data_IF_491650595605
#
_entry.id   IF_491650595605
#
_cell.length_a   1.000
_cell.length_b   1.000
_cell.length_c   1.000
_cell.angle_alpha   90.00
_cell.angle_beta   90.00
_cell.angle_gamma   90.00
#
_symmetry.space_group_name_H-M   'P 1'
#
loop_
_entity.id
_entity.type
_entity.pdbx_description
1 polymer ?
#
# COMPACT_ATOMS: atom_id res chain seq x y z
N UNK A 1 -5.73 3.09 -22.49
CA UNK A 1 -7.08 1.99 -22.79
C UNK A 1 -7.80 1.94 -21.60
N UNK A 2 -7.03 1.33 -20.56
CA UNK A 2 -7.53 0.87 -19.04
C UNK A 2 -8.35 2.28 -18.18
N UNK A 3 -6.99 3.40 -18.24
CA UNK A 3 -8.08 4.23 -17.54
C UNK A 3 -9.15 5.06 -17.88
N UNK A 4 -9.26 4.56 -19.20
CA UNK A 4 -10.67 5.04 -19.89
C UNK A 4 -11.71 4.27 -19.54
N UNK A 5 -11.29 2.92 -19.56
CA UNK A 5 -12.38 1.65 -19.04
C UNK A 5 -12.73 1.62 -17.44
N UNK A 6 -11.82 1.90 -16.75
CA UNK A 6 -11.42 2.23 -15.23
C UNK A 6 -12.63 3.61 -14.88
N UNK A 7 -12.49 4.80 -16.02
CA UNK A 7 -13.46 6.00 -15.38
C UNK A 7 -14.81 5.67 -15.78
N UNK A 8 -15.26 5.10 -17.26
CA UNK A 8 -16.00 4.18 -17.21
C UNK A 8 -17.23 3.61 -16.47
N UNK A 9 -16.35 2.71 -15.75
CA UNK A 9 -17.17 1.27 -14.76
C UNK A 9 -17.26 2.31 -13.72
N UNK A 10 -16.05 3.47 -12.93
CA UNK A 10 -15.94 4.31 -11.93
C UNK A 10 -17.68 4.98 -11.69
N UNK A 11 -18.12 5.54 -13.15
CA UNK A 11 -19.33 6.63 -13.27
C UNK A 11 -20.36 5.97 -13.15
N UNK A 12 -20.30 4.79 -13.82
CA UNK A 12 -21.54 3.64 -13.88
C UNK A 12 -22.05 3.44 -12.40
N UNK A 13 -21.51 2.83 -12.12
CA UNK A 13 -21.03 2.30 -10.66
C UNK A 13 -21.70 3.44 -9.70
N UNK A 14 -21.02 5.30 -9.71
CA UNK A 14 -21.96 6.04 -9.15
C UNK A 14 -22.99 6.28 -9.13
N UNK A 15 -23.41 6.14 -10.81
CA UNK A 15 -25.23 6.84 -11.06
C UNK A 15 -25.87 5.23 -10.47
N UNK A 16 -25.25 4.21 -10.69
CA UNK A 16 -26.63 2.90 -10.12
C UNK A 16 -26.84 3.33 -8.79
N UNK A 17 -25.59 3.12 -7.51
CA UNK A 17 -25.79 3.72 -6.19
C UNK A 17 -26.52 4.74 -5.67
N UNK A 18 -26.22 5.96 -6.81
CA UNK A 18 -26.67 7.22 -5.88
C UNK A 18 -28.33 7.06 -6.46
N UNK A 19 -28.64 6.30 -7.67
CA UNK A 19 -30.56 5.93 -8.13
C UNK A 19 -30.63 4.83 -6.83
N UNK A 20 -29.94 4.02 -6.71
CA UNK A 20 -30.60 2.88 -5.40
C UNK A 20 -30.75 3.75 -4.05
N UNK A 21 -29.84 4.74 -4.24
CA UNK A 21 -29.71 5.49 -2.45
C UNK A 21 -31.01 6.57 -2.54
N UNK A 22 -31.53 7.04 -4.03
CA UNK A 22 -32.48 8.01 -3.82
C UNK A 22 -33.74 6.95 -3.81
N UNK A 23 -34.16 5.35 -4.32
CA UNK A 23 -35.11 5.00 -4.48
C UNK A 23 -35.60 4.04 -2.63
N UNK A 24 -34.48 4.52 -2.09
CA UNK A 24 -34.20 3.55 -1.15
C UNK A 24 -34.98 4.94 0.17
N UNK A 25 -34.40 5.92 0.20
CA UNK A 25 -34.83 6.99 0.89
C UNK A 25 -36.33 7.71 0.69
N UNK A 26 -36.99 7.34 -0.54
CA UNK A 26 -37.97 7.50 -1.13
C UNK A 26 -38.99 6.30 -0.30
N UNK A 27 -38.50 5.31 -0.69
CA UNK A 27 -39.62 4.36 0.09
C UNK A 27 -39.30 4.18 1.47
N UNK A 28 -38.12 4.57 2.19
CA UNK A 28 -38.42 4.29 3.79
C UNK A 28 -39.12 5.28 4.43
N UNK A 29 -40.12 3.95 5.33
CA UNK A 29 -40.63 4.74 6.22
C UNK A 29 -40.37 6.37 7.20
N UNK A 30 -39.27 6.01 7.49
CA UNK A 30 -38.13 7.19 8.31
C UNK A 30 -37.63 8.25 7.90
N UNK A 31 -37.63 8.13 6.19
CA UNK A 31 -36.74 9.10 6.03
C UNK A 31 -37.84 9.48 4.62
N UNK A 32 -38.92 9.21 4.30
CA UNK A 32 -39.51 9.57 3.07
C UNK A 32 -39.78 11.44 3.69
N UNK A 33 -40.71 11.93 4.30
CA UNK A 33 -40.67 13.19 4.67
C UNK A 33 -39.84 14.02 4.72
N UNK A 34 -38.54 13.64 4.96
CA UNK A 34 -37.41 14.37 5.10
C UNK A 34 -36.92 14.65 4.03
N UNK A 35 -36.69 13.20 3.41
CA UNK A 35 -36.32 12.72 1.79
C UNK A 35 -36.78 13.95 0.23
N UNK A 36 -37.89 14.04 0.69
CA UNK A 36 -38.66 14.82 -0.64
C UNK A 36 -37.88 16.43 -0.74
N UNK A 37 -37.68 16.64 0.61
CA UNK A 37 -37.32 18.13 1.14
C UNK A 37 -35.81 18.27 0.90
N UNK A 38 -35.03 17.24 1.42
CA UNK A 38 -33.89 17.03 1.13
C UNK A 38 -33.25 16.88 -0.04
N UNK A 39 -33.81 16.26 -1.38
CA UNK A 39 -33.26 15.86 -2.56
C UNK A 39 -32.41 16.17 -2.90
N UNK A 40 -32.89 17.39 -3.61
CA UNK A 40 -31.86 18.15 -4.61
C UNK A 40 -30.57 18.41 -3.87
N UNK A 41 -30.14 18.92 -2.32
CA UNK A 41 -29.04 18.81 -1.58
C UNK A 41 -28.43 17.77 -1.59
N UNK A 42 -29.14 16.13 -1.81
CA UNK A 42 -28.33 15.19 -1.51
C UNK A 42 -27.72 14.77 -2.72
N UNK A 43 -28.41 14.75 -4.02
CA UNK A 43 -28.37 14.62 -5.03
C UNK A 43 -26.77 15.65 -5.60
N UNK A 44 -26.78 16.54 -5.07
CA UNK A 44 -25.78 17.75 -5.22
C UNK A 44 -24.44 17.07 -4.47
N UNK A 45 -24.75 17.17 -3.54
CA UNK A 45 -23.39 16.14 -2.27
C UNK A 45 -23.18 15.04 -3.18
N UNK A 46 -23.88 14.44 -3.52
CA UNK A 46 -23.17 13.17 -3.76
C UNK A 46 -22.85 13.15 -5.43
N UNK A 47 -22.97 14.11 -5.67
CA UNK A 47 -22.61 14.56 -7.13
C UNK A 47 -21.22 15.04 -6.98
N UNK A 48 -20.91 15.93 -6.01
CA UNK A 48 -19.86 16.68 -5.80
C UNK A 48 -18.78 15.85 -5.65
N UNK A 49 -19.57 15.29 -4.12
CA UNK A 49 -18.17 13.50 -3.80
C UNK A 49 -17.96 12.72 -4.87
N UNK A 50 -18.90 12.59 -6.06
CA UNK A 50 -18.56 11.82 -7.01
C UNK A 50 -17.36 12.02 -7.96
N UNK A 51 -17.54 13.49 -8.42
CA UNK A 51 -17.24 14.26 -9.43
C UNK A 51 -15.08 14.61 -8.64
N UNK A 52 -15.45 14.75 -7.61
CA UNK A 52 -14.13 15.09 -6.93
C UNK A 52 -12.83 14.36 -7.02
N UNK A 53 -13.14 12.67 -7.01
CA UNK A 53 -11.84 12.34 -7.54
C UNK A 53 -11.49 11.96 -9.08
N UNK A 54 -12.32 12.26 -9.94
CA UNK A 54 -12.09 12.90 -10.85
C UNK A 54 -11.28 14.13 -11.29
N UNK A 55 -11.72 15.12 -10.52
CA UNK A 55 -11.15 16.32 -10.82
C UNK A 55 -10.11 16.08 -9.93
N UNK A 56 -9.50 15.59 -8.98
CA UNK A 56 -8.11 15.16 -8.59
C UNK A 56 -7.00 14.42 -9.72
N UNK A 57 -7.71 14.09 -10.51
CA UNK A 57 -6.94 12.83 -11.34
C UNK A 57 -6.45 13.80 -12.96
N UNK A 58 -7.46 14.81 -13.47
CA UNK A 58 -7.24 15.45 -14.34
C UNK A 58 -6.88 17.16 -14.14
N UNK A 59 -7.09 17.60 -13.09
CA UNK A 59 -6.60 19.23 -13.45
C UNK A 59 -5.22 19.23 -13.26
N UNK A 60 -4.78 20.14 -13.91
CA UNK A 60 -3.30 20.45 -13.48
C UNK A 60 -2.74 20.34 -12.43
N UNK A 61 -1.23 20.25 -12.23
CA UNK A 61 -0.71 20.54 -10.79
C UNK A 61 -0.84 21.62 -10.04
N UNK A 62 -1.87 21.43 -8.59
CA UNK A 62 -1.95 22.80 -8.10
C UNK A 62 -2.66 22.39 -6.54
N UNK A 63 -2.87 23.20 -5.40
CA UNK A 63 -3.36 23.03 -4.43
C UNK A 63 -4.51 22.37 -4.56
N UNK A 64 -5.39 22.85 -5.53
CA UNK A 64 -6.64 22.47 -5.81
C UNK A 64 -6.79 21.20 -6.13
N UNK A 65 -5.55 20.85 -7.17
CA UNK A 65 -6.15 19.05 -6.87
C UNK A 65 -5.64 18.79 -6.25
N UNK A 66 -4.67 18.64 -5.65
CA UNK A 66 -4.02 17.71 -3.94
C UNK A 66 -4.71 17.96 -3.45
N UNK A 67 -6.13 18.62 -2.95
CA UNK A 67 -7.10 18.61 -2.30
C UNK A 67 -8.02 17.93 -2.42
N UNK A 68 -8.65 17.93 -3.98
CA UNK A 68 -9.46 17.09 -4.83
C UNK A 68 -8.78 15.29 -4.64
N UNK A 69 -7.75 14.87 -5.20
CA UNK A 69 -6.94 13.88 -4.36
C UNK A 69 -7.13 13.44 -3.59
N UNK A 70 -6.96 13.74 -2.27
CA UNK A 70 -6.81 13.62 -0.92
C UNK A 70 -8.49 13.59 -0.24
N UNK A 71 -9.52 14.50 -0.68
CA UNK A 71 -10.93 14.33 -0.46
C UNK A 71 -11.12 12.93 -1.35
N UNK A 72 -10.76 12.59 -2.61
CA UNK A 72 -11.21 12.20 -3.81
C UNK A 72 -10.67 10.10 -2.72
N UNK A 73 -9.79 9.90 -2.44
CA UNK A 73 -9.26 8.99 -1.75
C UNK A 73 -10.09 8.48 -0.77
N UNK A 74 -10.14 9.51 0.22
CA UNK A 74 -11.43 9.13 1.41
C UNK A 74 -12.87 8.52 0.77
N UNK A 75 -13.45 9.63 -0.03
CA UNK A 75 -14.36 9.63 -0.61
C UNK A 75 -14.49 8.14 -1.39
N UNK A 76 -13.71 7.47 -2.35
CA UNK A 76 -13.39 6.07 -2.98
C UNK A 76 -13.16 4.90 -1.33
N UNK A 77 -12.56 5.32 -0.65
CA UNK A 77 -12.75 4.24 0.52
C UNK A 77 -13.86 3.73 1.18
N UNK A 78 -14.89 5.67 1.54
CA UNK A 78 -16.55 5.19 2.11
C UNK A 78 -17.34 4.17 0.82
N UNK A 79 -16.82 4.74 -0.28
CA UNK A 79 -17.89 4.41 -1.58
C UNK A 79 -17.58 2.49 -1.73
N UNK A 80 -16.66 2.48 -1.77
CA UNK A 80 -16.49 1.10 -2.10
C UNK A 80 -16.95 0.21 -0.78
N UNK A 81 -16.81 0.47 0.56
CA UNK A 81 -17.87 -0.16 1.54
C UNK A 81 -19.11 -0.18 1.22
N UNK A 82 -19.44 0.88 0.60
CA UNK A 82 -21.21 1.36 0.97
C UNK A 82 -21.88 0.52 -0.40
N UNK A 83 -20.97 0.97 -1.47
CA UNK A 83 -21.35 0.17 -2.60
C UNK A 83 -21.19 -1.71 -2.10
N UNK A 84 -20.40 -2.01 -1.79
CA UNK A 84 -20.18 -3.76 -1.31
C UNK A 84 -21.38 -3.63 -0.59
N UNK A 85 -21.63 -3.31 0.74
CA UNK A 85 -22.46 -3.53 1.58
C UNK A 85 -23.84 -3.66 0.80
N UNK A 86 -24.46 -2.45 0.00
CA UNK A 86 -25.79 -2.38 -0.46
C UNK A 86 -25.53 -3.58 -1.60
N UNK A 87 -24.55 -3.98 -2.26
CA UNK A 87 -25.18 -5.13 -3.18
C UNK A 87 -25.12 -6.25 -2.42
N UNK A 88 -24.88 -6.31 -1.60
CA UNK A 88 -24.75 -7.49 -0.26
C UNK A 88 -25.92 -7.63 0.75
N UNK A 89 -26.40 -6.97 1.32
CA UNK A 89 -27.94 -6.48 1.97
C UNK A 89 -28.86 -6.16 0.95
N UNK A 90 -29.17 -6.00 0.32
CA UNK A 90 -30.20 -6.19 -0.79
C UNK A 90 -31.01 -7.35 -0.73
N UNK A 91 -30.26 -8.33 -1.57
CA UNK A 91 -30.68 -9.52 -1.26
C UNK A 91 -31.12 -10.04 -0.38
N UNK A 92 -30.02 -10.21 0.97
CA UNK A 92 -30.36 -10.84 2.08
C UNK A 92 -31.46 -10.12 2.58
N UNK A 93 -31.80 -9.01 2.98
CA UNK A 93 -33.39 -8.57 3.73
C UNK A 93 -34.65 -8.80 2.35
N UNK A 94 -34.24 -9.02 0.92
CA UNK A 94 -35.21 -9.15 0.16
C UNK A 94 -35.95 -10.99 0.78
N UNK A 95 -34.71 -11.61 0.95
CA UNK A 95 -35.23 -12.86 1.26
C UNK A 95 -35.85 -13.01 2.61
N UNK A 96 -35.13 -12.37 3.60
CA UNK A 96 -35.37 -12.23 5.60
C UNK A 96 -37.29 -11.52 5.11
N UNK A 97 -37.05 -10.71 4.19
CA UNK A 97 -38.84 -9.96 4.52
C UNK A 97 -39.47 -10.65 3.71
N UNK A 98 -39.53 -11.40 2.80
CA UNK A 98 -40.20 -13.07 1.89
C UNK A 98 -40.62 -14.04 2.89
N UNK A 99 -39.62 -14.31 4.08
CA UNK A 99 -39.85 -15.29 4.72
C UNK A 99 -40.65 -14.68 5.94
N UNK A 100 -40.59 -13.53 6.03
CA UNK A 100 -41.70 -12.77 6.96
C UNK A 100 -43.41 -12.61 6.30
N UNK A 101 -43.34 -12.71 5.25
CA UNK A 101 -44.71 -12.27 4.73
C UNK A 101 -44.77 -11.30 4.33
N UNK A 102 -44.09 -10.24 4.37
CA UNK A 102 -44.05 -8.91 4.08
C UNK A 102 -43.05 -9.06 2.81
N UNK A 103 -43.82 -8.47 1.73
CA UNK A 103 -42.74 -8.02 0.76
C UNK A 103 -43.32 -6.56 0.22
N UNK A 104 -43.30 -5.76 0.98
CA UNK A 104 -42.86 -3.94 0.64
C UNK A 104 -41.69 -3.30 0.34
N UNK A 105 -41.80 -2.34 -0.16
CA UNK A 105 -40.37 -1.85 -0.77
C UNK A 105 -40.03 -0.74 1.00
N UNK A 106 -40.21 -1.16 1.90
CA UNK A 106 -39.67 -0.98 2.95
C UNK A 106 -38.25 -1.13 3.58
N UNK A 107 -37.80 -2.86 3.27
CA UNK A 107 -37.09 -3.23 3.27
C UNK A 107 -35.66 -2.66 2.48
N UNK A 108 -35.94 -2.45 1.27
CA UNK A 108 -34.50 -1.10 0.91
C UNK A 108 -34.32 -0.48 1.95
N UNK A 109 -35.44 0.30 2.56
CA UNK A 109 -34.79 1.76 2.63
C UNK A 109 -34.30 0.97 3.94
N UNK A 110 -34.21 -0.18 4.64
CA UNK A 110 -33.80 -0.71 5.69
C UNK A 110 -32.17 -1.51 5.46
N UNK A 111 -31.93 -2.04 4.32
CA UNK A 111 -31.05 -2.85 3.99
C UNK A 111 -29.85 -0.90 3.51
N UNK A 112 -30.53 -0.02 3.04
CA UNK A 112 -29.65 0.51 2.67
C UNK A 112 -29.07 1.64 3.92
N UNK A 113 -29.88 1.84 5.11
CA UNK A 113 -29.43 2.45 6.27
C UNK A 113 -28.60 1.65 6.78
N UNK A 114 -28.72 0.05 6.90
CA UNK A 114 -27.92 -0.78 7.42
C UNK A 114 -26.37 -0.51 6.64
N UNK A 115 -26.15 -0.84 5.26
CA UNK A 115 -25.49 -0.50 4.56
C UNK A 115 -24.46 0.60 5.08
N UNK A 116 -25.31 2.00 4.43
CA UNK A 116 -24.59 3.22 5.58
C UNK A 116 -23.79 3.13 6.38
N UNK A 117 -24.08 2.86 7.38
CA UNK A 117 -24.27 2.57 8.96
C UNK A 117 -22.89 1.86 9.00
N UNK A 118 -23.07 0.30 8.48
CA UNK A 118 -21.73 -0.45 8.23
C UNK A 118 -20.48 0.04 7.79
N UNK A 119 -20.54 0.43 6.79
CA UNK A 119 -19.89 1.23 6.09
C UNK A 119 -19.14 2.35 6.90
N UNK A 120 -19.70 3.18 7.36
CA UNK A 120 -19.51 4.39 7.83
C UNK A 120 -18.71 4.06 9.22
N UNK A 121 -18.90 2.76 10.18
CA UNK A 121 -18.34 2.04 11.09
C UNK A 121 -16.76 1.57 10.73
N UNK A 122 -16.58 0.67 9.56
CA UNK A 122 -15.62 0.20 9.06
C UNK A 122 -14.78 0.96 8.35
N UNK A 123 -15.02 1.87 7.62
CA UNK A 123 -14.61 3.21 7.26
C UNK A 123 -13.78 3.63 8.28
N UNK A 124 -14.20 4.25 9.14
CA UNK A 124 -13.65 4.96 10.61
C UNK A 124 -12.48 3.91 11.24
N UNK A 125 -13.41 2.87 11.06
CA UNK A 125 -12.11 1.79 11.97
C UNK A 125 -10.94 1.51 11.25
N UNK A 126 -10.82 1.73 9.28
CA UNK A 126 -9.93 1.47 8.94
C UNK A 126 -9.16 2.39 8.62
N UNK A 127 -9.71 3.57 8.65
CA UNK A 127 -8.72 5.33 8.77
C UNK A 127 -8.03 5.05 10.26
N UNK A 128 -8.55 4.66 11.47
CA UNK A 128 -7.75 4.98 12.61
C UNK A 128 -7.09 4.15 12.53
N UNK A 129 -7.54 2.77 11.89
CA UNK A 129 -6.17 1.21 11.76
C UNK A 129 -5.27 1.89 11.13
N UNK A 130 -5.33 2.47 10.08
CA UNK A 130 -4.42 2.27 9.34
C UNK A 130 -2.84 3.15 9.64
N UNK A 131 -3.27 4.50 10.44
CA UNK A 131 -2.22 5.40 11.32
C UNK A 131 -1.79 4.47 12.44
N UNK A 132 -1.91 3.29 12.86
CA UNK A 132 -1.23 2.39 13.94
C UNK A 132 -0.25 1.39 13.81
N UNK A 133 1.08 1.56 12.96
CA UNK A 133 1.72 0.80 12.82
C UNK A 133 2.25 -0.02 14.09
N UNK A 134 2.61 -1.47 13.85
CA UNK A 134 2.51 -2.56 14.99
C UNK A 134 4.55 -3.20 14.75
N UNK A 135 4.74 -3.82 15.38
CA UNK A 135 5.78 -4.29 15.81
C UNK A 135 5.35 -5.92 15.09
N UNK A 136 5.82 -6.44 14.13
CA UNK A 136 6.20 -8.09 13.88
C UNK A 136 7.40 -8.05 13.40
N UNK A 137 7.81 -9.33 14.53
CA UNK A 137 9.08 -10.23 14.74
C UNK A 137 8.65 -11.41 13.74
N UNK A 138 10.02 -12.13 13.06
CA UNK A 138 10.18 -12.89 12.56
C UNK A 138 11.43 -13.39 13.21
N UNK A 139 11.62 -15.10 13.52
CA UNK A 139 13.10 -15.40 13.67
C UNK A 139 13.41 -16.35 12.63
N UNK A 140 14.76 -16.57 12.10
CA UNK A 140 15.14 -16.67 10.66
C UNK A 140 16.46 -17.82 11.10
N UNK A 141 16.77 -18.99 10.78
CA UNK A 141 17.51 -19.36 10.50
C UNK A 141 18.95 -19.94 9.06
N UNK A 142 19.88 -19.02 8.70
CA UNK A 142 20.07 -19.20 7.19
C UNK A 142 21.15 -20.31 7.71
N UNK A 143 21.51 -21.30 6.87
CA UNK A 143 22.95 -22.23 6.85
C UNK A 143 23.94 -21.58 6.16
N UNK A 144 24.82 -21.10 6.81
CA UNK A 144 26.27 -20.23 6.05
C UNK A 144 27.34 -20.95 7.20
N UNK A 145 28.30 -22.01 6.33
CA UNK A 145 29.25 -21.84 7.48
C UNK A 145 30.46 -20.69 8.15
N UNK A 146 30.45 -19.65 7.20
CA UNK A 146 31.38 -19.11 7.07
C UNK A 146 30.84 -17.68 8.00
N UNK A 147 29.77 -17.87 8.55
CA UNK A 147 28.64 -16.64 9.39
C UNK A 147 28.13 -17.63 10.52
N UNK A 148 28.33 -18.99 10.97
CA UNK A 148 27.88 -19.85 11.71
C UNK A 148 28.08 -19.48 13.21
N UNK A 149 27.09 -19.06 13.75
CA UNK A 149 26.66 -18.70 15.43
C UNK A 149 27.35 -17.51 15.52
N UNK A 150 26.29 -16.47 14.47
CA UNK A 150 26.40 -14.96 14.37
C UNK A 150 25.07 -14.66 14.47
N UNK A 151 24.73 -13.55 14.63
CA UNK A 151 23.32 -12.62 14.64
C UNK A 151 22.95 -11.56 13.90
N UNK A 152 22.09 -11.60 13.00
CA UNK A 152 21.98 -9.86 12.35
C UNK A 152 20.65 -9.97 12.29
N UNK A 153 20.12 -8.49 13.27
CA UNK A 153 18.83 -8.09 13.18
C UNK A 153 18.89 -7.08 12.14
N UNK A 154 17.66 -7.48 11.67
CA UNK A 154 17.50 -6.34 10.31
C UNK A 154 15.94 -5.86 10.87
N UNK A 155 15.64 -4.40 10.52
CA UNK A 155 14.25 -3.85 10.41
C UNK A 155 13.94 -3.63 8.91
N UNK A 156 12.72 -4.49 8.64
CA UNK A 156 12.61 -4.47 7.33
C UNK A 156 11.68 -3.07 7.18
N UNK A 157 11.22 -2.02 6.24
CA UNK A 157 10.13 -1.37 6.67
C UNK A 157 9.94 -1.18 4.50
N UNK A 158 9.09 -1.23 4.42
CA UNK A 158 8.05 -0.74 2.61
C UNK A 158 7.14 -0.21 2.57
N UNK A 159 6.60 0.13 1.51
CA UNK A 159 5.27 0.81 1.20
C UNK A 159 4.90 1.93 2.24
N UNK A 160 5.59 3.24 2.44
CA UNK A 160 5.47 4.20 3.41
C UNK A 160 4.52 5.08 2.76
N UNK A 161 3.89 5.14 1.20
CA UNK A 161 3.19 5.84 0.55
C UNK A 161 2.74 7.31 0.96
N UNK A 162 4.15 7.70 1.14
CA UNK A 162 3.60 8.95 1.26
C UNK A 162 2.94 9.76 0.37
N UNK A 163 2.42 10.60 0.51
CA UNK A 163 1.47 11.09 -0.59
C UNK A 163 -0.29 12.30 0.39
N UNK A 164 -0.86 12.77 -0.40
CA UNK A 164 -1.54 13.70 0.23
C UNK A 164 -2.27 13.37 1.14
N UNK A 165 -2.28 12.65 1.74
CA UNK A 165 -3.29 11.32 2.70
C UNK A 165 -2.30 11.46 3.86
N UNK A 166 -1.18 11.01 3.98
CA UNK A 166 0.13 10.95 4.82
C UNK A 166 -0.26 12.01 6.02
N UNK A 167 0.05 11.01 6.90
CA UNK A 167 -0.33 11.34 8.79
C UNK A 167 1.51 11.38 9.09
N UNK A 168 2.01 12.43 9.48
CA UNK A 168 3.82 12.62 10.12
C UNK A 168 3.66 12.23 11.57
N UNK A 169 2.29 11.88 12.23
CA UNK A 169 2.87 10.78 13.36
C UNK A 169 2.82 9.42 13.17
N UNK A 170 2.31 9.50 12.20
CA UNK A 170 2.41 7.84 11.69
C UNK A 170 3.62 7.32 11.28
N UNK A 171 4.46 8.35 10.60
CA UNK A 171 5.84 8.17 10.29
C UNK A 171 6.77 8.18 11.28
N UNK A 172 6.56 9.04 12.40
CA UNK A 172 6.99 9.79 13.80
C UNK A 172 6.91 8.40 14.87
N UNK A 173 5.75 7.75 14.49
CA UNK A 173 5.33 5.87 15.68
C UNK A 173 6.35 4.86 14.72
N UNK A 174 6.52 5.15 13.29
CA UNK A 174 7.08 4.18 12.57
C UNK A 174 8.76 4.05 13.03
N UNK A 175 9.13 5.37 12.98
CA UNK A 175 10.88 5.68 13.39
C UNK A 175 10.84 5.27 14.99
N UNK A 176 10.15 5.58 15.49
CA UNK A 176 10.26 5.06 17.47
C UNK A 176 10.23 3.85 17.18
N UNK A 177 9.57 2.86 16.43
CA UNK A 177 9.24 1.26 16.21
C UNK A 177 10.24 0.76 16.24
N UNK A 178 11.13 1.21 14.84
CA UNK A 178 12.19 0.82 14.39
C UNK A 178 13.30 0.84 14.99
N UNK A 179 13.56 2.21 15.68
CA UNK A 179 14.60 2.65 16.90
C UNK A 179 14.49 1.69 17.89
N UNK A 180 13.55 1.17 18.40
CA UNK A 180 13.33 0.56 19.63
C UNK A 180 13.90 -0.83 19.70
N UNK A 181 13.91 -1.56 18.26
CA UNK A 181 14.53 -2.92 17.90
C UNK A 181 15.64 -2.64 18.32
N UNK A 182 16.33 -1.86 18.15
CA UNK A 182 18.26 -1.72 17.96
C UNK A 182 18.64 -2.58 16.89
N UNK A 183 18.24 -2.35 15.53
CA UNK A 183 18.86 -3.26 14.51
C UNK A 183 20.21 -2.86 14.19
N UNK A 184 20.89 -3.50 13.74
CA UNK A 184 22.11 -3.47 12.88
C UNK A 184 21.96 -3.35 11.75
N UNK A 185 20.93 -3.21 11.17
CA UNK A 185 20.57 -3.00 9.55
C UNK A 185 19.00 -1.98 9.51
N UNK A 186 18.66 -1.15 9.02
CA UNK A 186 17.47 -0.89 8.23
C UNK A 186 17.46 -1.02 6.39
N UNK A 187 16.26 -1.70 6.51
CA UNK A 187 15.91 -1.83 4.72
C UNK A 187 14.60 -0.94 4.41
N UNK A 188 14.74 -0.42 3.40
CA UNK A 188 13.69 -0.30 2.92
C UNK A 188 12.91 -0.88 1.46
N UNK A 189 12.07 -1.82 1.54
CA UNK A 189 11.83 -2.34 0.18
C UNK A 189 10.52 -1.79 -0.33
N UNK A 190 11.21 -0.04 -1.17
CA UNK A 190 10.43 0.64 -2.10
C UNK A 190 9.04 1.20 -1.44
N UNK A 191 8.37 1.68 -2.27
CA UNK A 191 7.06 2.70 -2.34
C UNK A 191 7.23 3.68 -1.16
N UNK A 192 8.12 4.60 -1.05
CA UNK A 192 8.23 5.40 -0.28
C UNK A 192 7.20 6.50 -0.58
N UNK A 193 7.16 6.99 -1.95
CA UNK A 193 6.18 7.65 -2.41
C UNK A 193 4.44 6.80 -2.60
N UNK A 194 3.68 7.61 -2.78
CA UNK A 194 2.68 7.46 -3.90
C UNK A 194 2.65 8.43 -4.87
N UNK A 195 3.35 8.32 -5.82
CA UNK A 195 3.75 9.10 -6.86
C UNK A 195 3.38 10.21 -6.30
N UNK A 196 3.81 11.69 -7.29
CA UNK A 196 3.58 12.75 -6.86
C UNK A 196 3.89 13.55 -5.61
N UNK A 197 5.05 13.52 -5.87
CA UNK A 197 6.40 14.25 -4.91
C UNK A 197 5.26 15.86 -4.18
N UNK A 198 4.79 16.33 -5.78
CA UNK A 198 4.20 17.47 -5.06
C UNK A 198 3.15 17.95 -4.46
N UNK A 199 1.87 16.25 -4.22
CA UNK A 199 1.14 16.39 -3.35
C UNK A 199 1.42 16.00 -1.94
N UNK A 200 2.86 15.73 -1.57
CA UNK A 200 3.15 15.71 -0.31
C UNK A 200 3.14 17.15 0.46
N UNK A 201 2.10 17.21 1.82
CA UNK A 201 2.39 18.27 2.42
C UNK A 201 3.77 18.68 3.36
N UNK A 202 4.25 19.61 3.32
CA UNK A 202 5.69 19.51 4.34
C UNK A 202 6.60 18.45 3.93
N UNK A 203 7.03 18.48 2.47
CA UNK A 203 8.19 17.05 2.50
C UNK A 203 9.24 16.84 4.16
N UNK A 204 9.85 17.90 3.99
CA UNK A 204 10.59 18.46 4.70
C UNK A 204 10.26 17.87 6.29
N UNK A 205 9.25 18.00 6.75
CA UNK A 205 8.88 17.02 7.83
C UNK A 205 9.35 15.29 8.06
N UNK A 206 8.71 15.03 6.81
CA UNK A 206 8.86 13.79 6.42
C UNK A 206 10.67 13.22 6.55
N UNK A 207 11.02 13.66 5.65
CA UNK A 207 12.55 13.35 5.66
C UNK A 207 13.48 13.69 6.50
N UNK A 208 12.90 14.95 7.87
CA UNK A 208 13.91 15.24 8.82
C UNK A 208 13.33 14.04 10.25
N UNK A 209 12.08 13.38 9.45
CA UNK A 209 11.07 12.35 10.74
C UNK A 209 12.29 11.19 10.50
N UNK A 210 12.20 10.72 8.97
CA UNK A 210 13.03 9.13 8.29
C UNK A 210 14.28 9.43 8.70
N UNK A 211 15.26 10.37 8.14
CA UNK A 211 16.78 10.76 8.92
C UNK A 211 16.94 11.08 10.27
N UNK A 212 15.53 10.54 11.87
CA UNK A 212 16.05 9.67 12.57
C UNK A 212 15.96 7.81 12.91
N UNK A 213 16.05 7.50 11.56
CA UNK A 213 15.95 6.32 11.68
C UNK A 213 17.51 5.78 11.57
N UNK A 214 17.98 4.77 13.05
CA UNK A 214 19.20 4.67 13.00
C UNK A 214 19.72 3.13 13.47
N UNK A 215 20.38 2.82 12.66
CA UNK A 215 21.19 1.46 12.70
C UNK A 215 22.70 1.11 12.27
N UNK A 216 23.34 0.50 13.04
CA UNK A 216 24.94 0.45 13.34
C UNK A 216 25.60 0.37 11.28
N UNK A 217 25.34 -0.25 10.64
CA UNK A 217 25.39 -0.72 9.09
C UNK A 217 24.57 0.35 8.77
N UNK A 218 23.51 1.56 9.05
CA UNK A 218 23.18 2.51 8.39
C UNK A 218 21.73 1.89 7.96
N UNK A 219 21.38 2.57 7.06
CA UNK A 219 19.38 2.58 6.57
C UNK A 219 20.27 2.66 4.90
N UNK A 220 19.37 1.33 4.25
CA UNK A 220 19.65 0.97 2.92
C UNK A 220 17.83 1.13 2.31
N UNK A 221 18.05 1.51 0.60
CA UNK A 221 16.56 1.66 0.47
C UNK A 221 16.73 0.98 -0.62
N UNK A 222 15.78 0.58 -1.41
CA UNK A 222 15.33 0.11 -3.12
C UNK A 222 13.88 1.44 -3.67
N UNK A 223 13.69 1.20 -4.66
CA UNK A 223 12.83 2.03 -5.05
C UNK A 223 12.05 1.24 -5.69
N UNK A 224 10.27 1.28 -5.32
CA UNK A 224 9.40 0.57 -5.64
C UNK A 224 8.94 1.42 -7.12
N UNK A 225 7.49 0.89 -7.39
CA UNK A 225 6.70 0.61 -8.76
C UNK A 225 6.25 2.47 -8.67
N UNK A 226 5.87 2.65 -7.63
CA UNK A 226 5.51 4.21 -7.11
C UNK A 226 6.37 5.27 -6.95
N UNK A 227 7.44 4.85 -6.99
CA UNK A 227 8.73 5.94 -6.59
C UNK A 227 8.86 6.23 -7.87
N UNK A 228 7.88 7.21 -8.28
CA UNK A 228 8.49 7.80 -9.83
C UNK A 228 7.21 8.76 -9.44
N UNK A 229 6.90 10.01 -10.70
CA UNK A 229 6.28 10.93 -11.03
C UNK A 229 5.11 10.51 -11.77
N UNK A 230 4.11 10.11 -11.58
CA UNK A 230 2.60 9.99 -12.55
C UNK A 230 1.18 10.40 -12.53
N UNK A 231 0.29 10.37 -13.38
CA UNK A 231 -1.03 10.60 -12.98
C UNK A 231 -2.04 9.33 -12.27
N UNK A 232 -2.37 9.74 -10.96
CA UNK A 232 -3.27 8.57 -10.29
C UNK A 232 -5.19 9.14 -10.78
N UNK A 233 -5.85 8.30 -10.30
CA UNK A 233 -7.02 8.31 -10.34
C UNK A 233 -7.50 7.58 -8.91
N UNK A 234 -7.60 8.54 -7.87
CA UNK A 234 -8.28 7.74 -6.68
C UNK A 234 -7.32 6.89 -5.98
N UNK A 235 -5.72 7.73 -6.22
CA UNK A 235 -4.76 7.02 -5.57
C UNK A 235 -4.49 6.00 -6.56
N UNK A 236 -4.93 5.63 -7.33
CA UNK A 236 -4.24 4.42 -8.24
C UNK A 236 -3.79 4.93 -9.78
N UNK A 237 -2.58 4.53 -9.83
CA UNK A 237 -1.95 4.47 -11.12
C UNK A 237 -2.53 4.04 -12.54
N UNK A 238 -2.71 5.22 -13.27
CA UNK A 238 -3.02 5.43 -14.84
C UNK A 238 -2.39 5.86 -15.95
N UNK A 239 -1.28 6.09 -15.81
CA UNK A 239 0.22 6.62 -16.52
C UNK A 239 0.70 5.31 -17.34
N UNK A 240 1.02 4.96 -18.24
CA UNK A 240 2.06 4.33 -18.67
C UNK A 240 3.35 3.99 -18.33
N UNK A 241 4.15 3.42 -18.61
CA UNK A 241 5.55 2.84 -18.05
C UNK A 241 6.42 4.12 -18.66
N UNK A 242 5.97 4.37 -19.53
CA UNK A 242 7.14 5.55 -20.70
C UNK A 242 6.83 7.08 -20.15
N UNK A 243 6.36 7.11 -18.97
CA UNK A 243 5.52 8.61 -18.77
C UNK A 243 5.58 8.28 -17.09
N UNK A 244 6.68 7.14 -16.68
CA UNK A 244 7.27 7.04 -15.30
C UNK A 244 8.00 7.71 -15.08
N UNK A 245 8.81 8.69 -14.31
CA UNK A 245 10.12 8.87 -14.16
C UNK A 245 10.03 9.28 -12.70
N UNK A 246 11.29 8.81 -12.16
CA UNK A 246 11.65 9.73 -11.09
C UNK A 246 11.94 11.37 -11.10
N UNK A 247 11.66 12.19 -9.93
CA UNK A 247 12.15 13.03 -9.90
C UNK A 247 12.96 13.52 -9.10
N UNK A 248 13.82 14.75 -9.44
CA UNK A 248 15.16 15.11 -8.55
C UNK A 248 15.02 15.45 -7.42
N UNK A 249 14.12 16.18 -6.79
CA UNK A 249 13.26 16.16 -5.18
C UNK A 249 12.56 14.87 -4.93
N UNK A 250 12.39 13.96 -5.63
CA UNK A 250 12.47 12.32 -5.13
C UNK A 250 14.01 12.14 -4.70
N UNK A 251 14.77 12.12 -5.49
CA UNK A 251 15.98 11.77 -5.23
C UNK A 251 16.85 12.70 -4.02
N UNK A 252 16.06 13.77 -4.02
CA UNK A 252 16.59 14.37 -2.67
C UNK A 252 16.29 14.37 -1.48
N UNK A 253 15.09 14.06 -1.66
CA UNK A 253 14.49 13.35 -0.28
C UNK A 253 15.20 12.42 0.37
N UNK A 254 15.37 11.50 -0.85
CA UNK A 254 16.11 10.06 0.10
C UNK A 254 17.78 10.93 0.83
N UNK A 255 17.94 11.33 -0.22
CA UNK A 255 19.32 11.92 0.36
C UNK A 255 19.16 12.65 2.24
N UNK A 256 18.10 13.14 1.74
CA UNK A 256 17.64 14.43 3.09
C UNK A 256 17.50 12.88 3.90
N UNK A 257 16.49 12.10 4.29
CA UNK A 257 16.08 10.83 5.01
C UNK A 257 17.36 10.24 5.32
N UNK A 258 18.84 10.51 4.94
CA UNK A 258 19.57 9.41 5.02
C UNK A 258 19.49 8.02 4.81
N UNK A 259 19.09 8.06 3.43
CA UNK A 259 18.51 6.58 2.96
C UNK A 259 19.96 6.46 1.89
N UNK A 260 20.80 4.93 2.19
CA UNK A 260 21.79 4.47 0.81
C UNK A 260 21.12 4.02 -0.20
N UNK A 261 20.26 5.16 -1.31
CA UNK A 261 19.11 3.87 -2.31
C UNK A 261 20.48 3.00 -3.12
N UNK A 262 20.42 1.85 -3.02
CA UNK A 262 21.01 0.36 -3.62
C UNK A 262 19.99 0.50 -5.42
N UNK A 263 20.66 1.09 -6.45
CA UNK A 263 20.37 0.63 -7.85
C UNK A 263 21.00 -0.70 -8.17
N UNK A 264 20.86 -1.62 -8.00
CA UNK A 264 21.37 -2.82 -8.81
C UNK A 264 22.99 -2.56 -8.07
N UNK A 265 23.09 -2.90 -6.76
CA UNK A 265 24.39 -2.31 -5.74
C UNK A 265 24.27 -3.59 -4.68
N UNK A 266 26.10 -4.33 -4.78
CA UNK A 266 26.02 -4.54 -3.47
C UNK A 266 26.49 -3.94 -2.67
N UNK A 267 26.15 -4.34 -1.35
CA UNK A 267 27.30 -3.61 0.17
C UNK A 267 27.32 -4.48 0.88
N UNK A 268 28.69 -4.68 2.17
CA UNK A 268 28.57 -5.62 3.03
C UNK A 268 28.00 -4.55 4.25
N UNK A 269 26.82 -5.63 4.67
CA UNK A 269 26.76 -5.47 6.27
C UNK A 269 27.14 -6.67 7.48
N UNK A 270 26.70 -6.07 8.69
CA UNK A 270 27.05 -6.86 9.49
C UNK A 270 28.70 -7.21 9.69
N UNK A 271 29.05 -5.71 10.17
CA UNK A 271 30.66 -6.09 9.67
C UNK A 271 31.40 -6.91 8.72
N UNK A 272 31.01 -6.95 7.47
CA UNK A 272 31.14 -7.96 6.23
C UNK A 272 30.14 -9.57 6.60
N UNK A 273 29.61 -9.40 7.29
CA UNK A 273 29.24 -10.64 7.53
C UNK A 273 28.22 -11.30 6.42
N UNK A 274 27.58 -10.25 5.82
CA UNK A 274 26.37 -10.88 4.76
C UNK A 274 26.94 -9.41 3.73
N UNK A 275 26.35 -10.12 2.11
CA UNK A 275 26.18 -9.09 1.74
C UNK A 275 24.69 -8.38 1.55
N UNK A 276 24.47 -7.19 1.32
CA UNK A 276 23.12 -7.00 0.52
C UNK A 276 23.25 -5.96 -0.63
N UNK A 277 22.02 -6.98 -1.43
CA UNK A 277 21.74 -6.12 -2.90
C UNK A 277 20.92 -5.61 -3.21
N UNK A 278 20.69 -4.81 -3.36
CA UNK A 278 19.57 -3.96 -3.54
C UNK A 278 19.32 -3.93 -5.03
N UNK A 279 17.88 -4.29 -5.84
CA UNK A 279 17.65 -4.51 -7.00
C UNK A 279 16.57 -3.14 -7.45
N UNK A 280 16.98 -2.78 -8.69
CA UNK A 280 15.84 -2.18 -8.98
C UNK A 280 14.16 -2.91 -9.80
N UNK A 281 13.32 -2.29 -9.38
CA UNK A 281 11.37 -2.28 -9.41
C UNK A 281 11.49 -2.72 -10.89
N UNK A 282 10.99 -3.65 -11.51
CA UNK A 282 10.92 -4.87 -12.72
C UNK A 282 9.51 -4.10 -13.27
N UNK A 283 8.58 -3.47 -12.63
CA UNK A 283 7.95 -2.57 -12.83
C UNK A 283 7.74 -1.40 -13.68
N UNK A 284 8.37 -0.31 -12.65
CA UNK A 284 8.91 0.78 -13.14
C UNK A 284 10.24 1.41 -12.75
N UNK A 285 11.61 1.35 -13.11
CA UNK A 285 12.66 1.35 -13.16
C UNK A 285 13.21 3.06 -12.46
N UNK A 286 12.14 3.68 -13.22
CA UNK A 286 12.22 5.06 -13.28
C UNK A 286 12.77 5.83 -13.75
N UNK A 287 13.09 5.31 -15.05
CA UNK A 287 13.47 6.01 -16.25
C UNK A 287 12.63 5.78 -17.61
N UNK A 288 11.60 5.30 -17.21
CA UNK A 288 10.52 5.45 -18.28
C UNK A 288 10.59 3.98 -18.87
N UNK A 289 11.15 3.18 -18.90
CA UNK A 289 11.30 1.94 -18.81
C UNK A 289 11.27 0.88 -17.92
N UNK A 290 10.81 -0.60 -17.85
CA UNK A 290 10.87 -1.83 -17.43
C UNK A 290 11.93 -2.27 -17.04
N UNK A 291 13.38 -2.08 -17.29
CA UNK A 291 14.29 -2.39 -17.58
C UNK A 291 15.19 -2.64 -15.85
N UNK A 292 15.57 -3.98 -15.65
CA UNK A 292 16.50 -4.34 -14.52
C UNK A 292 16.95 -5.74 -15.08
N UNK A 293 17.59 -5.81 -13.60
CA UNK A 293 19.10 -6.61 -13.91
C UNK A 293 17.84 -8.23 -13.80
N UNK A 294 18.72 -9.21 -14.57
CA UNK A 294 18.50 -10.48 -13.95
C UNK A 294 18.88 -11.02 -12.91
N UNK A 295 18.23 -11.78 -12.41
CA UNK A 295 19.16 -12.35 -11.02
C UNK A 295 20.30 -13.22 -11.65
N UNK A 296 20.56 -13.48 -12.21
CA UNK A 296 21.99 -13.93 -12.66
C UNK A 296 23.02 -12.52 -12.78
N UNK A 297 22.68 -11.49 -13.93
CA UNK A 297 23.34 -10.92 -13.44
C UNK A 297 23.62 -10.08 -12.63
N UNK A 298 22.72 -9.71 -11.85
CA UNK A 298 22.39 -9.12 -10.44
C UNK A 298 23.16 -9.50 -9.31
N UNK A 299 23.34 -11.00 -9.46
CA UNK A 299 24.10 -11.44 -8.13
C UNK A 299 25.56 -12.19 -8.42
N UNK A 300 25.62 -12.02 -10.11
CA UNK A 300 26.99 -12.40 -10.71
C UNK A 300 28.39 -12.36 -10.11
N UNK A 301 28.45 -11.11 -9.17
CA UNK A 301 30.10 -10.55 -8.86
C UNK A 301 29.75 -10.66 -7.18
N UNK A 302 28.58 -11.14 -6.53
CA UNK A 302 28.06 -11.51 -5.10
C UNK A 302 29.23 -12.33 -4.60
N UNK A 303 29.94 -12.57 -3.11
CA UNK A 303 30.57 -13.19 -3.00
C UNK A 303 29.95 -14.58 -2.11
N UNK A 304 29.37 -15.18 -2.83
CA UNK A 304 28.79 -16.80 -2.36
C UNK A 304 29.34 -17.04 -0.84
N UNK A 305 30.29 -16.54 -0.43
CA UNK A 305 30.98 -17.60 0.46
C UNK A 305 30.64 -16.72 2.13
N UNK A 306 29.80 -15.50 1.84
CA UNK A 306 28.76 -15.47 3.02
C UNK A 306 27.07 -15.32 2.50
N UNK A 307 26.51 -15.09 3.31
CA UNK A 307 25.11 -14.69 3.65
C UNK A 307 24.72 -13.62 2.29
N UNK A 308 24.11 -14.11 1.58
CA UNK A 308 23.37 -12.66 0.11
C UNK A 308 22.07 -12.75 0.56
N UNK A 309 22.19 -11.61 0.88
CA UNK A 309 20.41 -10.64 1.45
C UNK A 309 20.33 -9.98 -0.14
N UNK A 310 18.76 -10.38 -0.76
CA UNK A 310 18.53 -9.31 -1.58
C UNK A 310 17.14 -8.99 -0.99
N UNK A 311 17.36 -7.23 -1.37
CA UNK A 311 16.12 -6.12 -1.13
C UNK A 311 15.54 -5.51 -2.50
N UNK A 312 14.11 -6.26 -2.83
CA UNK A 312 13.90 -5.79 -3.82
C UNK A 312 12.27 -5.28 -3.59
N UNK A 313 11.47 -4.54 -4.17
CA UNK A 313 10.74 -4.43 -3.70
C UNK A 313 9.36 -5.13 -4.73
N UNK A 314 9.23 -5.82 -5.37
CA UNK A 314 8.12 -6.69 -5.43
C UNK A 314 7.89 -8.15 -5.26
N UNK A 315 7.65 -8.88 -4.97
CA UNK A 315 7.42 -10.52 -4.21
C UNK A 315 7.78 -11.62 -5.70
N UNK A 316 9.16 -11.27 -6.56
CA UNK A 316 8.70 -11.65 -8.08
C UNK A 316 10.07 -12.56 -8.30
N UNK A 317 10.30 -13.61 -9.32
CA UNK A 317 11.54 -14.47 -9.56
C UNK A 317 12.42 -14.56 -8.48
N UNK A 318 11.47 -15.68 -7.41
CA UNK A 318 12.33 -16.47 -6.23
C UNK A 318 13.14 -17.66 -6.64
N UNK A 319 12.12 -18.30 -7.51
CA UNK A 319 13.38 -19.30 -8.21
C UNK A 319 14.67 -18.77 -8.75
N UNK A 320 14.67 -17.87 -9.62
CA UNK A 320 15.97 -17.40 -10.20
C UNK A 320 16.43 -16.62 -9.62
N UNK A 321 15.96 -15.88 -8.49
CA UNK A 321 17.05 -15.32 -7.09
C UNK A 321 17.85 -16.70 -6.20
N UNK A 322 16.85 -17.73 -5.91
CA UNK A 322 17.58 -18.71 -5.56
C UNK A 322 18.71 -19.42 -6.00
N UNK A 323 18.21 -20.05 -7.66
CA UNK A 323 19.53 -20.37 -7.99
C UNK A 323 20.47 -20.08 -8.62
N UNK A 324 20.83 -18.59 -8.26
CA UNK A 324 21.51 -17.34 -8.34
C UNK A 324 22.42 -16.97 -6.72
N UNK A 325 22.11 -17.51 -5.58
CA UNK A 325 22.35 -17.61 -4.22
C UNK A 325 22.23 -16.83 -3.35
N UNK A 326 21.07 -16.33 -3.81
CA UNK A 326 20.47 -15.72 -2.73
C UNK A 326 19.73 -16.60 -1.53
N UNK A 327 20.23 -16.35 0.00
CA UNK A 327 19.72 -16.96 0.99
C UNK A 327 18.39 -16.20 1.42
N UNK A 328 18.40 -14.98 1.57
CA UNK A 328 17.14 -14.16 1.75
C UNK A 328 17.06 -13.23 1.15
N UNK A 329 15.69 -13.23 0.55
CA UNK A 329 15.02 -12.07 -0.01
C UNK A 329 13.98 -11.04 0.51
N UNK A 330 14.03 -9.76 0.73
CA UNK A 330 13.50 -9.08 1.49
C UNK A 330 12.24 -8.49 0.69
N UNK A 331 10.97 -8.25 0.64
CA UNK A 331 10.29 -7.61 -0.43
C UNK A 331 9.13 -7.20 0.92
N UNK A 332 7.97 -5.64 -0.17
CA UNK A 332 7.16 -5.38 0.06
C UNK A 332 5.90 -5.11 -0.82
N UNK A 333 5.14 -4.10 -1.22
CA UNK A 333 4.32 -4.22 -2.41
C UNK A 333 2.97 -4.64 -2.46
N UNK A 334 2.70 -5.74 -1.43
CA UNK A 334 1.20 -6.30 -1.78
C UNK A 334 0.91 -5.74 -0.66
N UNK A 335 0.93 -5.30 0.24
CA UNK A 335 0.18 -4.60 1.32
C UNK A 335 -0.38 -6.07 2.18
N UNK A 336 -0.14 -6.99 2.26
CA UNK A 336 -0.84 -8.05 2.29
C UNK A 336 -2.55 -7.72 1.92
N UNK A 337 -2.83 -7.43 0.73
CA UNK A 337 -4.03 -6.79 -0.22
C UNK A 337 -4.82 -5.38 0.85
N UNK A 338 -3.98 -4.94 1.80
CA UNK A 338 -4.31 -3.35 2.81
C UNK A 338 -5.91 -3.79 2.85
N UNK A 339 -6.92 -4.00 2.35
CA UNK A 339 -8.40 -4.31 2.38
C UNK A 339 -8.88 -5.74 2.45
N UNK A 340 -9.60 -6.07 2.99
CA UNK A 340 -10.48 -7.41 3.37
C UNK A 340 -11.09 -7.60 2.55
N UNK A 341 -11.09 -8.14 0.99
CA UNK A 341 -10.55 -9.88 0.91
C UNK A 341 -9.54 -9.83 -0.05
N UNK A 342 -8.88 -8.45 -0.36
CA UNK A 342 -7.40 -8.72 -0.83
C UNK A 342 -6.48 -9.43 -0.42
N UNK A 343 -6.38 -9.77 1.01
CA UNK A 343 -5.25 -10.68 1.68
C UNK A 343 -5.55 -11.83 1.30
N UNK A 344 -6.85 -12.28 0.98
CA UNK A 344 -6.97 -13.96 0.26
C UNK A 344 -6.41 -13.94 -1.68
N UNK A 345 -6.97 -12.78 -1.88
CA UNK A 345 -6.24 -12.26 -3.40
C UNK A 345 -4.42 -12.41 -3.55
N UNK A 346 -4.13 -11.39 -2.26
CA UNK A 346 -2.60 -11.22 -2.55
C UNK A 346 -1.87 -12.52 -2.40
N UNK A 347 -2.42 -13.63 -1.59
CA UNK A 347 -1.81 -14.64 -0.81
C UNK A 347 -2.35 -15.95 -2.28
N UNK A 348 -2.82 -15.82 -3.05
CA UNK A 348 -3.32 -16.63 -4.30
C UNK A 348 -2.04 -15.92 -5.70
N UNK A 349 -2.05 -14.97 -5.85
CA UNK A 349 -1.75 -14.43 -7.08
C UNK A 349 -0.09 -14.63 -7.15
N UNK A 350 0.74 -14.60 -5.47
CA UNK A 350 1.87 -14.46 -5.72
C UNK A 350 2.06 -15.82 -4.70
N UNK A 351 3.85 -15.93 -5.08
CA UNK A 351 4.25 -17.62 -4.66
C UNK A 351 4.60 -16.41 -2.69
N UNK A 352 4.88 -15.94 -2.47
CA UNK A 352 4.66 -15.46 -1.26
C UNK A 352 4.03 -14.21 -1.19
N UNK A 353 2.73 -13.95 -0.82
CA UNK A 353 2.17 -12.24 -0.65
C UNK A 353 2.06 -11.91 0.62
N UNK A 354 2.57 -12.73 2.00
CA UNK A 354 2.98 -11.69 3.27
C UNK A 354 3.67 -13.26 3.98
N UNK A 355 4.64 -12.37 5.01
CA UNK A 355 5.31 -13.20 5.83
C UNK A 355 5.93 -13.97 5.59
N UNK A 356 6.61 -14.72 5.82
CA UNK A 356 7.66 -15.58 5.87
C UNK A 356 7.52 -16.47 5.49
N UNK A 357 8.27 -17.38 4.08
CA UNK A 357 8.42 -18.55 3.13
C UNK A 357 9.67 -19.05 2.70
N UNK A 358 9.79 -20.24 3.05
CA UNK A 358 10.89 -20.96 2.23
C UNK A 358 10.32 -21.42 1.09
N UNK A 359 11.01 -21.16 -0.33
CA UNK A 359 10.34 -21.41 -1.82
C UNK A 359 12.03 -21.47 -2.36
N UNK A 360 12.47 -22.56 -3.14
CA UNK A 360 13.10 -22.73 -4.20
C UNK A 360 13.89 -22.54 -3.25
N UNK A 361 14.71 -23.00 -2.30
CA UNK A 361 15.83 -23.11 -1.38
C UNK A 361 16.16 -21.76 -0.41
N UNK A 362 15.50 -20.64 -0.79
CA UNK A 362 15.91 -19.11 -0.34
C UNK A 362 14.85 -18.91 0.38
N UNK A 363 14.82 -18.68 1.80
CA UNK A 363 13.94 -17.24 2.48
C UNK A 363 13.56 -16.27 2.22
N UNK A 364 11.90 -16.16 2.30
CA UNK A 364 11.73 -14.95 1.70
C UNK A 364 10.46 -14.50 2.70
N UNK A 365 10.43 -13.11 2.80
CA UNK A 365 10.10 -12.19 3.67
C UNK A 365 9.31 -10.89 3.05
N UNK A 366 8.33 -11.15 2.91
CA UNK A 366 7.48 -9.85 2.58
C UNK A 366 6.26 -9.16 3.22
N UNK A 367 6.44 -8.10 3.99
CA UNK A 367 6.29 -7.22 4.77
C UNK A 367 4.74 -6.33 4.33
N UNK A 368 3.34 -6.37 4.86
CA UNK A 368 2.54 -5.94 4.87
C UNK A 368 2.43 -4.26 4.34
N UNK A 369 4.00 -3.67 5.01
CA UNK A 369 3.93 -2.15 4.46
C UNK A 369 3.62 -1.61 5.48
N UNK A 370 4.14 -0.64 6.04
CA UNK A 370 3.15 0.73 6.81
C UNK A 370 2.32 1.66 6.33
N UNK A 371 2.68 1.97 5.30
CA UNK A 371 1.47 3.21 4.44
C UNK A 371 -0.19 2.44 4.04
N UNK A 372 -0.09 2.86 2.94
CA UNK A 372 -1.81 2.65 2.21
C UNK A 372 -1.74 3.19 1.26
N UNK A 373 -1.94 2.38 -0.12
CA UNK A 373 -1.97 2.76 -1.21
C UNK A 373 -3.79 3.20 -1.51
N UNK A 374 -3.96 4.39 -2.40
CA UNK A 374 -5.14 5.09 -2.95
C UNK A 374 -5.97 5.43 -1.29
N UNK A 375 -6.85 4.48 -0.85
CA UNK A 375 -7.72 4.61 0.14
C UNK A 375 -7.15 4.79 1.37
N UNK A 376 -7.18 5.89 2.26
CA UNK A 376 -6.14 5.80 3.45
C UNK A 376 -6.54 4.93 4.55
N UNK A 377 -6.50 3.67 4.53
CA UNK A 377 -7.14 2.90 5.35
C UNK A 377 -6.46 1.68 5.39
N UNK A 378 -6.54 0.48 6.16
CA UNK A 378 -6.66 -0.92 6.20
C UNK A 378 -7.51 -1.63 7.20
N UNK A 379 -7.96 -2.36 6.64
CA UNK A 379 -9.06 -3.23 7.36
C UNK A 379 -8.92 -4.99 6.79
N UNK A 380 -8.71 -5.56 8.31
CA UNK A 380 -8.35 -6.82 7.85
C UNK A 380 -6.85 -7.49 7.67
N UNK A 381 -5.95 -6.01 7.81
CA UNK A 381 -4.34 -6.04 7.63
C UNK A 381 -3.59 -4.97 8.43
N UNK A 382 -3.08 -5.55 8.61
CA UNK A 382 -1.98 -4.40 9.76
C UNK A 382 -1.23 -3.27 8.59
N UNK A 383 -0.88 -2.26 9.32
CA UNK A 383 0.25 -1.34 9.27
C UNK A 383 1.77 -1.96 10.31
N UNK A 384 2.84 -2.20 9.57
CA UNK A 384 3.92 -2.83 10.46
C UNK A 384 5.27 -2.43 10.34
N UNK A 385 6.23 -2.82 11.10
CA UNK A 385 7.23 -1.96 10.93
C UNK A 385 7.88 -3.88 10.82
N UNK A 386 8.68 -5.00 10.70
CA UNK A 386 9.08 -6.05 10.50
C UNK A 386 10.16 -6.03 11.25
N UNK A 387 10.40 -6.71 12.71
CA UNK A 387 11.81 -7.27 13.01
C UNK A 387 11.99 -8.83 12.09
N UNK A 388 13.26 -8.51 11.70
CA UNK A 388 13.98 -9.82 11.40
C UNK A 388 15.46 -10.08 12.09
N UNK A 389 14.91 -11.70 12.94
CA UNK A 389 16.47 -12.07 13.58
C UNK A 389 16.49 -12.70 13.01
N UNK A 390 17.94 -12.87 12.68
CA UNK A 390 18.61 -13.81 11.25
C UNK A 390 19.65 -14.47 12.03
N UNK A 391 19.73 -15.62 12.66
CA UNK A 391 21.00 -16.96 13.30
C UNK A 391 21.73 -17.48 12.22
N UNK A 392 22.35 -17.38 12.11
CA UNK A 392 23.51 -18.23 11.11
C UNK A 392 23.98 -19.64 11.57
N UNK A 393 23.74 -20.54 11.17
CA UNK A 393 24.05 -21.61 11.82
C UNK A 393 24.87 -23.11 10.46
#
# INVERSE_FOLDING_TARGET
>A
MFGKVFLAVYILVQILISVLTEYSVNNSPTFRRIGEKTKIIRIAIYTALAVIPVLGAFLPKSQFKYFCMGLGNIWLGFFMFYAGFVILCIPIFRIVMKKKGSVDNSFVGMAFQFAFLAASVIFIYGLIHAQQPKLVTYDIELANEAAKGRELKIVLLADLHLSVNSDIKATEKMVEIANSCEPDVIVVAGDIFTSNYDGLKDPEKYSDALSRLHAEDGVYAVCGNHDVDENLFGGFSVSPVSEAFRTSEMDQFFIDSGFNVLYDKTVDIGDGLCTLTGRVDGEKAGDGTSDRLSPEELLKETDKSKPVIVLEHEPVEFAGLADNGADLVLCGHTHNGQIFPGNIIASILSENGYGVKELHGTTTVVTAGVGYYGPPMRVGTDSEVTLINVSFR
#
